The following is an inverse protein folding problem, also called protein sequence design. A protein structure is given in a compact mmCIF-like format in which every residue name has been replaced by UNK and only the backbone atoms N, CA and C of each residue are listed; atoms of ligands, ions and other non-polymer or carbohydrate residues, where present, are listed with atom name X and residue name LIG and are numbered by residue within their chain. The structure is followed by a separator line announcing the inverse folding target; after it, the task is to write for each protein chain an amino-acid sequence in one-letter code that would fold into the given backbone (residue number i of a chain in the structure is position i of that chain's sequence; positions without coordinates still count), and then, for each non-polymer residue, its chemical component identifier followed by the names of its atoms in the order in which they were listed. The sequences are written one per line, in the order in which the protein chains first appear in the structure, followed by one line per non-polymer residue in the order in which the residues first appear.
data_IF_830260953896
#
_entry.id   IF_830260953896
#
_cell.length_a   1.000
_cell.length_b   1.000
_cell.length_c   1.000
_cell.angle_alpha   90.00
_cell.angle_beta   90.00
_cell.angle_gamma   90.00
#
_symmetry.space_group_name_H-M   'P 1'
#
loop_
_entity.id
_entity.type
_entity.pdbx_description
1 polymer ?
#
# COMPACT_ATOMS: atom_id res chain seq x y z
N UNK A 1 -10.29 0.03 16.36
CA UNK A 1 -10.28 0.20 14.75
C UNK A 1 -10.30 -1.04 14.08
N UNK A 2 -11.09 -0.67 12.87
CA UNK A 2 -11.63 -2.47 12.25
C UNK A 2 -10.60 -2.39 11.15
N UNK A 3 -10.34 -4.01 10.61
CA UNK A 3 -9.60 -4.05 9.24
C UNK A 3 -10.51 -4.46 8.34
N UNK A 4 -10.58 -3.73 7.35
CA UNK A 4 -11.45 -4.32 6.11
C UNK A 4 -10.47 -4.83 5.22
N UNK A 5 -11.05 -5.91 4.37
CA UNK A 5 -10.28 -6.09 3.27
C UNK A 5 -10.84 -5.78 2.14
N UNK A 6 -10.04 -5.21 1.31
CA UNK A 6 -10.15 -4.01 0.14
C UNK A 6 -10.43 -4.21 -1.09
N UNK A 7 -9.49 -5.59 -1.39
CA UNK A 7 -9.59 -6.33 -2.97
C UNK A 7 -8.00 -6.70 -2.93
N UNK A 8 -7.44 -7.29 -4.49
CA UNK A 8 -6.47 -8.04 -4.29
C UNK A 8 -5.35 -7.05 -5.49
N UNK A 9 -4.24 -7.50 -4.22
CA UNK A 9 -2.78 -7.30 -4.69
C UNK A 9 -2.78 -6.74 -5.78
N UNK A 10 -2.04 -6.02 -7.14
CA UNK A 10 -1.49 -5.50 -8.15
C UNK A 10 -2.54 -5.27 -9.16
N UNK A 11 -3.81 -4.69 -8.49
CA UNK A 11 -5.32 -4.02 -8.98
C UNK A 11 -5.42 -2.49 -8.28
N UNK A 12 -5.74 -1.61 -9.70
CA UNK A 12 -6.21 -0.50 -8.80
C UNK A 12 -7.83 -0.67 -8.10
N UNK A 13 -7.83 -0.14 -6.94
CA UNK A 13 -9.08 -0.57 -6.02
C UNK A 13 -9.28 1.14 -5.83
N UNK A 14 -11.01 1.20 -6.09
CA UNK A 14 -11.51 2.27 -5.99
C UNK A 14 -12.36 1.46 -4.58
N UNK A 15 -12.49 2.34 -3.20
CA UNK A 15 -13.05 2.22 -2.47
C UNK A 15 -14.60 2.62 -2.25
N UNK A 16 -15.47 1.73 -1.95
CA UNK A 16 -16.63 2.74 -2.05
C UNK A 16 -17.65 3.11 -0.77
N UNK A 17 -16.69 4.30 -0.66
CA UNK A 17 -17.24 4.84 0.51
C UNK A 17 -17.65 6.08 0.09
N UNK A 18 -18.33 7.30 0.72
CA UNK A 18 -18.12 8.73 1.11
C UNK A 18 -17.93 8.90 2.64
N UNK A 19 -17.56 7.67 3.30
CA UNK A 19 -16.81 8.28 4.72
C UNK A 19 -15.55 8.18 4.84
N UNK A 20 -14.77 9.52 5.64
CA UNK A 20 -13.80 9.39 5.47
C UNK A 20 -13.03 8.28 6.21
N UNK A 21 -12.24 7.74 5.59
CA UNK A 21 -11.25 5.72 6.11
C UNK A 21 -11.01 6.23 7.83
N UNK A 22 -10.28 7.76 7.81
CA UNK A 22 -9.75 7.70 9.33
C UNK A 22 -10.56 8.54 10.60
N UNK A 23 -11.63 9.76 10.05
CA UNK A 23 -12.11 10.63 10.87
C UNK A 23 -13.59 9.63 10.93
N UNK A 24 -14.07 8.93 10.07
CA UNK A 24 -15.73 8.32 9.89
C UNK A 24 -16.65 9.28 9.56
N UNK A 25 -15.98 11.01 9.24
CA UNK A 25 -16.76 11.66 8.66
C UNK A 25 -17.16 11.95 7.48
N UNK A 26 -18.26 11.93 6.75
CA UNK A 26 -18.61 12.48 5.17
C UNK A 26 -17.61 13.10 4.98
N UNK A 27 -16.93 13.05 3.35
CA UNK A 27 -16.31 13.33 2.88
C UNK A 27 -16.32 12.96 0.64
N UNK A 28 -16.18 14.20 0.17
CA UNK A 28 -16.02 13.40 -1.12
C UNK A 28 -14.63 13.71 -1.91
N UNK A 29 -13.59 14.25 -1.23
CA UNK A 29 -12.28 14.62 -1.18
C UNK A 29 -12.02 12.70 -1.12
N UNK A 30 -10.69 12.61 -1.87
CA UNK A 30 -10.35 10.97 -2.06
C UNK A 30 -8.61 11.51 -2.76
N UNK A 31 -7.89 10.40 -1.72
CA UNK A 31 -6.49 10.39 -1.78
C UNK A 31 -6.22 8.42 -2.15
N UNK A 32 -5.83 8.81 -3.37
CA UNK A 32 -4.63 7.85 -3.81
C UNK A 32 -3.42 7.53 -2.85
N UNK A 33 -3.73 5.89 -2.34
CA UNK A 33 -2.41 5.42 -1.22
C UNK A 33 -2.03 4.59 -2.28
N UNK A 34 -0.54 4.85 -2.80
CA UNK A 34 0.36 4.43 -3.40
C UNK A 34 1.49 3.71 -2.44
N UNK A 35 1.75 2.54 -2.98
CA UNK A 35 2.77 2.03 -1.97
C UNK A 35 3.31 0.21 -2.39
N UNK A 36 4.18 -0.16 -2.09
CA UNK A 36 4.92 -1.81 -1.82
C UNK A 36 4.42 -2.23 -0.97
N UNK A 37 4.14 -3.46 -1.03
CA UNK A 37 4.25 -4.47 0.20
C UNK A 37 5.14 -5.70 -0.51
N UNK A 38 5.80 -6.11 0.35
CA UNK A 38 6.46 -7.44 0.50
C UNK A 38 6.15 -8.29 1.19
N UNK A 39 6.46 -9.90 0.84
CA UNK A 39 5.93 -11.14 1.85
C UNK A 39 6.71 -11.26 3.42
N UNK A 40 5.96 -11.34 4.31
CA UNK A 40 6.76 -11.12 5.67
C UNK A 40 8.08 -11.92 5.71
N UNK A 41 7.57 -13.27 5.43
CA UNK A 41 9.29 -14.23 5.10
C UNK A 41 10.41 -13.51 4.66
N UNK A 42 10.39 -12.57 3.92
CA UNK A 42 11.23 -11.63 3.58
C UNK A 42 12.62 -11.25 4.60
N UNK A 43 11.38 -10.68 5.57
CA UNK A 43 12.33 -9.77 6.54
C UNK A 43 13.33 -11.05 7.33
N UNK A 44 12.94 -12.48 7.17
CA UNK A 44 13.56 -13.42 7.92
C UNK A 44 15.16 -13.35 6.84
N UNK A 45 15.18 -12.92 5.95
CA UNK A 45 16.28 -12.56 5.10
C UNK A 45 17.63 -11.75 5.65
N UNK A 46 16.78 -10.35 6.17
CA UNK A 46 17.61 -9.38 7.01
C UNK A 46 18.69 -9.77 8.11
N UNK A 47 18.11 -10.96 8.66
CA UNK A 47 18.99 -11.58 9.70
C UNK A 47 20.22 -12.38 9.28
N UNK A 48 20.10 -12.93 7.56
CA UNK A 48 21.18 -13.66 7.48
C UNK A 48 22.23 -13.04 6.53
N UNK A 49 21.60 -11.76 5.60
CA UNK A 49 21.94 -10.74 5.28
C UNK A 49 21.42 -9.52 4.48
N UNK A 50 21.97 -8.69 4.51
CA UNK A 50 21.32 -7.16 4.68
C UNK A 50 21.42 -7.19 2.63
N UNK A 51 22.15 -7.16 1.86
CA UNK A 51 21.95 -7.41 0.52
C UNK A 51 21.08 -8.63 0.01
N UNK A 52 20.77 -9.70 0.48
CA UNK A 52 20.16 -10.60 0.39
C UNK A 52 18.57 -10.30 0.34
N UNK A 53 18.68 -9.62 1.57
CA UNK A 53 16.79 -9.03 2.17
C UNK A 53 16.81 -7.56 0.66
N UNK A 54 17.36 -7.06 0.66
CA UNK A 54 17.39 -6.33 -0.59
C UNK A 54 16.84 -6.64 -1.38
N UNK A 55 17.82 -7.31 -2.31
CA UNK A 55 17.45 -8.09 -3.70
C UNK A 55 15.98 -8.65 -3.07
N UNK A 56 15.94 -9.84 -2.51
CA UNK A 56 14.40 -10.25 -2.46
C UNK A 56 13.40 -9.25 -2.40
N UNK A 57 13.57 -8.24 -1.46
CA UNK A 57 12.33 -7.28 -1.48
C UNK A 57 12.16 -6.35 -2.76
N UNK A 58 13.10 -6.49 -3.83
CA UNK A 58 13.13 -5.81 -4.71
C UNK A 58 12.44 -6.31 -5.73
N UNK A 59 12.73 -7.78 -5.95
CA UNK A 59 12.11 -8.76 -6.53
C UNK A 59 10.88 -9.47 -6.12
N UNK A 60 10.06 -9.02 -4.59
CA UNK A 60 9.23 -9.90 -4.18
C UNK A 60 8.04 -8.50 -4.29
N UNK A 61 8.74 -7.02 -4.60
CA UNK A 61 7.41 -6.15 -3.97
C UNK A 61 6.29 -5.83 -4.88
N UNK A 62 5.25 -6.02 -4.71
CA UNK A 62 3.66 -6.05 -4.96
C UNK A 62 3.73 -4.56 -5.20
N UNK A 63 3.60 -3.76 -6.01
CA UNK A 63 2.78 -2.04 -5.98
C UNK A 63 1.41 -2.06 -6.28
N UNK A 64 0.61 -1.61 -5.00
CA UNK A 64 -0.38 -1.63 -4.56
C UNK A 64 -1.33 0.08 -5.38
N UNK A 65 -2.47 0.52 -5.69
CA UNK A 65 -2.94 1.32 -5.90
C UNK A 65 -4.34 1.55 -5.02
N UNK A 66 -4.49 2.33 -4.11
CA UNK A 66 -6.03 2.09 -3.31
C UNK A 66 -6.57 3.60 -3.38
N UNK A 67 -7.79 4.03 -3.80
CA UNK A 67 -7.94 5.18 -3.52
C UNK A 67 -9.39 5.10 -2.45
N UNK A 68 -8.76 5.88 -1.68
CA UNK A 68 -9.78 5.82 -0.33
C UNK A 68 -10.63 7.39 0.05
N UNK A 69 -11.62 7.48 0.35
CA UNK A 69 -11.71 8.68 0.81
C UNK A 69 -11.30 9.27 2.31
N UNK A 70 -10.51 10.32 1.86
CA UNK A 70 -9.82 10.75 3.20
C UNK A 70 -10.21 12.39 3.13
N UNK A 71 -9.91 12.87 4.45
CA UNK A 71 -10.15 14.43 4.69
C UNK A 71 -8.82 15.02 4.68
N UNK A 72 -8.98 16.50 3.41
CA UNK A 72 -7.84 17.01 2.94
C UNK A 72 -7.25 17.34 4.28
N UNK A 73 -7.93 18.03 5.52
CA UNK A 73 -6.74 18.64 6.44
C UNK A 73 -6.11 17.90 6.64
N UNK A 74 -6.44 15.97 7.35
CA UNK A 74 -5.53 15.16 8.04
C UNK A 74 -4.23 15.00 6.63
N UNK A 75 -4.79 15.16 5.06
CA UNK A 75 -3.65 14.67 4.34
C UNK A 75 -2.57 15.75 4.62
N UNK A 76 -2.95 17.35 4.59
CA UNK A 76 -2.52 18.33 4.65
C UNK A 76 -1.49 18.26 6.35
N UNK A 77 -1.94 18.05 7.45
CA UNK A 77 -1.22 17.64 8.21
C UNK A 77 -0.35 16.77 8.39
N UNK A 78 -0.58 15.56 8.10
CA UNK A 78 0.68 14.57 7.99
C UNK A 78 1.47 14.85 6.98
N UNK A 79 1.28 15.17 5.86
CA UNK A 79 2.23 15.66 4.93
C UNK A 79 3.01 16.66 5.42
N UNK A 80 2.71 17.53 6.36
CA UNK A 80 3.85 18.74 6.89
C UNK A 80 4.52 18.32 8.11
N UNK A 81 3.90 17.04 8.62
CA UNK A 81 4.68 16.54 9.69
C UNK A 81 5.69 15.37 9.25
N UNK A 82 5.46 14.68 7.71
CA UNK A 82 6.31 14.23 7.58
C UNK A 82 7.70 14.79 6.83
N UNK A 83 7.16 16.40 6.51
CA UNK A 83 8.50 17.39 5.59
C UNK A 83 9.23 17.70 6.80
N UNK A 84 8.64 17.39 7.51
CA UNK A 84 9.46 17.97 9.14
C UNK A 84 10.40 17.06 9.72
N UNK A 85 9.57 16.06 9.71
CA UNK A 85 10.74 14.40 9.68
C UNK A 85 11.72 14.48 8.96
N UNK A 86 11.48 14.77 7.94
CA UNK A 86 12.64 14.27 6.73
C UNK A 86 13.51 15.41 6.73
N UNK A 87 12.83 16.69 6.94
CA UNK A 87 14.13 17.97 7.02
C UNK A 87 14.67 17.91 8.04
N UNK A 88 14.62 17.87 9.61
CA UNK A 88 15.33 17.12 10.39
C UNK A 88 15.95 16.08 10.75
N UNK A 89 15.80 14.94 10.06
CA UNK A 89 15.79 13.49 9.78
C UNK A 89 17.61 13.64 9.44
N UNK A 90 17.09 14.59 7.86
CA UNK A 90 18.18 15.02 6.77
C UNK A 90 19.03 15.79 7.60
N UNK A 91 19.38 17.08 8.26
CA UNK A 91 19.77 17.38 8.95
C UNK A 91 20.78 17.17 9.98
N UNK A 92 20.21 16.35 10.90
CA UNK A 92 21.03 15.01 11.81
C UNK A 92 21.85 13.84 11.21
N UNK A 93 21.29 13.38 10.06
CA UNK A 93 22.71 12.88 9.45
C UNK A 93 24.00 13.60 8.63
N UNK A 94 23.28 15.03 8.04
CA UNK A 94 24.42 15.59 7.52
C UNK A 94 25.58 16.36 8.77
N UNK A 95 24.72 16.56 9.85
CA UNK A 95 25.70 16.89 11.06
C UNK A 95 26.83 15.63 11.68
N UNK A 96 26.17 14.25 12.08
CA UNK A 96 26.58 13.33 12.66
C UNK A 96 27.86 13.18 11.17
N UNK A 97 27.76 13.19 9.89
CA UNK A 97 28.92 12.74 8.93
C UNK A 97 29.78 14.22 8.76
N UNK A 98 29.11 15.37 9.26
CA UNK A 98 30.31 16.61 9.73
C UNK A 98 31.04 16.62 10.93
N UNK A 99 30.67 16.02 11.88
CA UNK A 99 30.90 15.82 13.08
C UNK A 99 31.79 14.89 13.43
N UNK A 100 31.68 13.35 12.70
CA UNK A 100 32.31 12.57 12.16
C UNK A 100 33.76 12.59 11.59
N UNK A 101 33.40 13.98 10.39
CA UNK A 101 35.24 14.06 9.51
C UNK A 101 35.74 14.90 10.37
N UNK A 102 35.21 16.14 11.33
CA UNK A 102 35.48 16.61 12.32
C UNK A 102 37.00 15.84 13.50
N UNK A 103 36.08 14.85 13.50
CA UNK A 103 36.89 13.91 15.17
C UNK A 103 36.39 14.64 16.11
N UNK A 104 35.01 15.44 15.88
CA UNK A 104 34.25 15.66 17.19
C UNK A 104 33.92 14.19 18.09
N UNK A 105 34.13 14.33 19.40
CA UNK A 105 33.99 12.97 20.37
C UNK A 105 32.36 12.81 20.00
N UNK A 106 31.58 13.56 20.42
CA UNK A 106 30.39 13.52 20.19
C UNK A 106 29.61 13.65 18.73
N UNK A 107 29.74 12.73 18.25
CA UNK A 107 29.44 13.03 16.47
C UNK A 107 28.00 11.57 16.74
N UNK A 108 27.85 11.06 17.77
CA UNK A 108 26.71 10.05 18.49
C UNK A 108 25.13 11.04 18.68
N UNK A 109 25.42 12.60 19.46
CA UNK A 109 24.54 13.69 19.32
C UNK A 109 23.76 13.89 18.16
N UNK A 110 24.57 14.43 17.03
CA UNK A 110 23.44 14.32 15.88
C UNK A 110 22.77 13.42 14.95
N UNK A 111 23.34 12.35 15.41
CA UNK A 111 22.66 10.90 15.32
C UNK A 111 21.70 10.59 16.06
N UNK A 112 21.23 10.95 17.27
CA UNK A 112 20.24 11.18 18.15
C UNK A 112 19.21 12.24 17.29
N UNK A 113 19.36 12.91 17.22
CA UNK A 113 18.61 13.76 16.21
C UNK A 113 17.91 13.21 15.41
N UNK A 114 18.71 12.33 14.30
CA UNK A 114 18.11 11.62 13.27
C UNK A 114 16.72 10.57 13.56
N UNK A 115 17.47 9.91 14.94
CA UNK A 115 16.92 8.82 15.77
C UNK A 115 15.07 9.36 15.84
N UNK A 116 15.62 10.65 16.22
CA UNK A 116 14.02 11.19 17.09
C UNK A 116 13.21 11.97 15.98
N UNK A 117 14.16 12.09 14.60
CA UNK A 117 12.90 12.02 13.31
C UNK A 117 12.54 11.03 12.79
N UNK A 118 13.42 9.99 12.73
CA UNK A 118 12.42 8.99 12.21
C UNK A 118 11.35 8.04 12.98
N UNK A 119 11.55 8.22 14.63
CA UNK A 119 10.47 8.39 15.59
C UNK A 119 9.01 8.66 15.34
N UNK A 120 9.27 10.50 15.25
CA UNK A 120 8.47 10.90 15.17
C UNK A 120 7.24 11.24 13.44
N UNK A 121 8.55 10.64 12.90
CA UNK A 121 8.01 10.49 11.22
C UNK A 121 7.09 9.05 11.66
N UNK A 122 6.92 8.21 12.09
CA UNK A 122 6.65 6.76 12.24
C UNK A 122 5.81 6.94 13.21
N UNK A 123 5.66 7.59 13.96
CA UNK A 123 4.28 8.02 15.44
C UNK A 123 3.09 8.90 14.40
N UNK A 124 3.73 9.55 13.55
CA UNK A 124 3.16 10.39 12.94
C UNK A 124 2.37 9.80 11.71
N UNK A 125 3.03 9.06 11.21
CA UNK A 125 2.11 8.27 9.76
C UNK A 125 1.12 7.39 10.69
N UNK A 126 1.66 6.63 11.51
CA UNK A 126 0.83 5.24 12.55
C UNK A 126 -0.63 6.12 12.94
N UNK A 127 -0.38 7.48 13.50
CA UNK A 127 -1.21 8.11 13.72
C UNK A 127 -2.35 8.57 12.85
N UNK A 128 -1.65 9.17 11.46
CA UNK A 128 -2.95 9.97 10.70
C UNK A 128 -3.02 9.16 9.58
N UNK A 129 -2.14 8.07 9.03
CA UNK A 129 -2.48 7.22 7.75
C UNK A 129 -3.73 6.09 8.69
N UNK A 130 -4.14 5.43 7.25
CA UNK A 130 -4.18 4.03 7.56
C UNK A 130 -3.30 3.09 6.64
N UNK A 131 -3.35 1.79 7.53
CA UNK A 131 -2.08 1.37 6.49
C UNK A 131 -3.15 0.09 5.90
N UNK A 132 -2.43 0.00 4.54
CA UNK A 132 -2.40 -1.45 4.00
C UNK A 132 -1.41 -2.03 3.88
N UNK A 133 -2.18 -3.70 4.13
CA UNK A 133 -1.27 -4.91 4.58
C UNK A 133 -2.04 -5.36 3.62
N UNK A 134 -0.75 -6.46 3.26
CA UNK A 134 -1.44 -8.10 2.36
C UNK A 134 -1.44 -9.01 3.30
N UNK A 135 -2.57 -9.65 3.61
CA UNK A 135 -2.70 -10.42 3.94
C UNK A 135 -2.88 -11.79 3.12
N UNK A 136 -2.16 -12.63 3.14
CA UNK A 136 -2.07 -13.89 2.35
C UNK A 136 -1.76 -13.49 0.75
N UNK A 137 -1.59 -14.40 -0.09
CA UNK A 137 -0.81 -14.39 -1.16
C UNK A 137 -1.13 -12.83 -2.14
N UNK A 138 -2.72 -12.49 -2.00
CA UNK A 138 -3.26 -11.77 -2.96
C UNK A 138 -4.54 -10.66 -2.29
N UNK A 139 -4.92 -10.96 -0.79
CA UNK A 139 -5.47 -10.20 -0.47
C UNK A 139 -4.87 -8.40 0.18
N UNK A 140 -5.12 -7.56 -0.20
CA UNK A 140 -5.14 -6.25 0.80
C UNK A 140 -5.97 -5.99 1.66
N UNK A 141 -5.63 -5.97 3.00
CA UNK A 141 -6.47 -5.28 3.60
C UNK A 141 -6.16 -3.76 4.36
N UNK A 142 -7.48 -2.62 4.35
CA UNK A 142 -7.24 -1.83 5.06
C UNK A 142 -6.99 -1.70 6.84
N UNK A 143 -5.94 -1.61 7.07
CA UNK A 143 -5.81 -1.66 8.52
C UNK A 143 -6.42 -0.27 9.53
N UNK A 144 -6.22 -0.18 10.81
CA UNK A 144 -6.57 1.30 10.97
C UNK A 144 -7.99 1.95 10.57
N UNK A 145 -8.88 1.13 10.25
CA UNK A 145 -9.85 2.10 9.57
C UNK A 145 -11.12 2.36 10.65
N UNK A 146 -11.31 3.65 10.68
CA UNK A 146 -12.43 4.19 11.65
C UNK A 146 -13.74 3.21 11.46
N UNK A 147 -14.72 2.96 12.67
CA UNK A 147 -15.66 1.84 12.34
C UNK A 147 -16.91 2.24 11.59
N UNK A 148 -17.16 3.34 11.59
CA UNK A 148 -18.37 3.67 10.74
C UNK A 148 -18.07 3.83 9.35
N UNK A 149 -16.26 3.80 8.85
CA UNK A 149 -15.89 4.25 7.42
C UNK A 149 -16.04 2.33 7.27
N UNK A 150 -15.48 1.29 8.08
CA UNK A 150 -15.31 -0.05 7.74
C UNK A 150 -16.95 -0.41 6.91
N UNK A 151 -17.86 -0.29 8.35
CA UNK A 151 -19.39 -0.28 8.17
C UNK A 151 -19.96 0.56 6.56
N UNK A 152 -19.57 1.69 6.29
CA UNK A 152 -19.81 2.29 4.98
C UNK A 152 -19.06 1.21 3.73
N UNK A 153 -18.40 0.82 3.57
CA UNK A 153 -17.65 0.41 3.22
C UNK A 153 -18.56 -1.30 2.41
N UNK A 154 -18.62 -1.98 3.74
CA UNK A 154 -19.20 -3.31 3.36
C UNK A 154 -20.28 -2.83 3.12
N UNK A 155 -21.19 -1.82 3.14
CA UNK A 155 -22.39 -2.11 2.60
C UNK A 155 -22.42 -1.47 0.85
N UNK A 156 -21.32 -0.56 1.07
CA UNK A 156 -21.21 0.24 -0.82
C UNK A 156 -21.21 -1.30 -1.24
N UNK A 157 -20.23 -2.46 -0.61
CA UNK A 157 -19.68 -3.27 -1.66
C UNK A 157 -21.48 -4.35 -2.16
N UNK A 158 -22.04 -4.73 -0.91
CA UNK A 158 -23.00 -5.38 -1.12
C UNK A 158 -24.14 -4.24 -2.19
N UNK A 159 -23.82 -3.17 -2.17
CA UNK A 159 -24.61 -2.54 -3.37
C UNK A 159 -24.05 -3.01 -4.44
N UNK A 160 -22.96 -2.64 -4.56
CA UNK A 160 -21.81 -3.53 -5.89
C UNK A 160 -22.37 -4.58 -6.28
N UNK A 161 -22.07 -5.35 -5.58
CA UNK A 161 -22.28 -6.89 -5.74
C UNK A 161 -23.73 -7.10 -6.42
N UNK A 162 -25.00 -6.53 -5.99
CA UNK A 162 -26.48 -6.31 -6.63
C UNK A 162 -26.71 -5.61 -7.89
N UNK A 163 -25.77 -4.67 -8.22
CA UNK A 163 -26.06 -3.93 -8.67
C UNK A 163 -24.91 -4.27 -10.66
N UNK A 164 -24.20 -5.15 -10.12
CA UNK A 164 -23.14 -6.28 -11.43
C UNK A 164 -24.78 -6.94 -11.92
N UNK A 165 -24.63 -6.54 -13.11
CA UNK A 165 -25.73 -7.28 -14.32
C UNK A 165 -25.12 -9.17 -13.98
N UNK A 166 -26.33 -10.29 -13.87
CA UNK A 166 -26.00 -11.19 -13.42
C UNK A 166 -25.58 -11.43 -15.14
N UNK A 167 -24.47 -11.58 -15.02
CA UNK A 167 -23.53 -11.87 -16.68
C UNK A 167 -23.79 -13.55 -16.70
N UNK A 168 -24.47 -14.07 -17.11
CA UNK A 168 -25.56 -15.29 -16.96
C UNK A 168 -24.39 -15.81 -16.78
N UNK A 169 -23.66 -16.89 -16.58
CA UNK A 169 -22.56 -17.69 -15.84
C UNK A 169 -22.58 -18.02 -17.77
N UNK A 170 -21.33 -18.53 -18.06
CA UNK A 170 -21.67 -18.74 -19.59
C UNK A 170 -21.71 -20.08 -19.03
N UNK A 171 -22.42 -20.92 -18.92
CA UNK A 171 -22.87 -22.46 -19.09
C UNK A 171 -21.73 -22.87 -20.74
N UNK A 172 -20.73 -23.12 -19.98
CA UNK A 172 -19.96 -23.92 -21.37
C UNK A 172 -20.62 -24.16 -21.99
N UNK A 173 -21.13 -23.55 -23.13
CA UNK A 173 -21.73 -24.65 -24.58
C UNK A 173 -20.07 -24.95 -25.01
N UNK A 174 -19.83 -25.63 -24.54
CA UNK A 174 -18.51 -26.88 -25.12
C UNK A 174 -19.15 -27.44 -25.90
N UNK A 175 -20.28 -27.42 -26.92
CA UNK A 175 -20.69 -27.83 -27.96
C UNK A 175 -19.74 -27.67 -29.23
N UNK A 176 -18.72 -28.93 -29.23
CA UNK A 176 -18.25 -29.34 -30.66
C UNK A 176 -18.40 -28.61 -31.80
N UNK A 177 -16.76 -28.30 -31.94
CA UNK A 177 -15.95 -27.62 -33.10
C UNK A 177 -15.26 -28.54 -32.83
N UNK A 178 -15.29 -30.25 -32.63
CA UNK A 178 -14.54 -31.13 -33.29
C UNK A 178 -15.66 -30.81 -34.95
N UNK A 179 -14.37 -31.45 -35.51
CA UNK A 179 -14.77 -31.63 -36.90
C UNK A 179 -14.68 -30.93 -38.00
N UNK A 180 -14.09 -30.27 -38.25
CA UNK A 180 -13.95 -29.98 -40.92
C UNK A 180 -12.65 -28.92 -40.17
N UNK A 181 -11.44 -29.84 -40.70
CA UNK A 181 -11.25 -29.50 -42.16
C UNK A 181 -10.42 -28.24 -42.26
N UNK A 182 -9.27 -27.92 -43.24
CA UNK A 182 -8.76 -28.22 -43.84
C UNK A 182 -7.22 -27.95 -44.00
N UNK A 183 -6.09 -28.82 -44.67
CA UNK A 183 -5.10 -29.02 -44.99
C UNK A 183 -4.73 -28.27 -46.49
N UNK A 184 -3.89 -26.79 -46.26
CA UNK A 184 -3.23 -27.31 -47.77
C UNK A 184 -2.04 -26.81 -47.49
N UNK A 185 -1.27 -27.50 -48.30
CA UNK A 185 0.43 -27.14 -49.21
C UNK A 185 1.59 -26.51 -48.35
N UNK A 186 2.70 -27.22 -48.11
CA UNK A 186 3.70 -27.30 -48.44
C UNK A 186 3.64 -26.81 -50.28
N UNK A 187 4.32 -25.84 -50.55
CA UNK A 187 4.82 -25.35 -51.79
C UNK A 187 5.73 -24.30 -51.63
N UNK A 188 7.61 -24.68 -51.90
CA UNK A 188 8.05 -23.57 -52.26
C UNK A 188 8.61 -22.26 -51.64
N UNK A 189 10.37 -22.56 -51.63
CA UNK A 189 11.44 -21.64 -51.02
C UNK A 189 12.62 -22.36 -50.83
#
# INVERSE_FOLDING_TARGET
MATVVVGRVGTDVVVPSDVCVKSGVPTTHRVTLRGSTTPDWVIVLLVFTIIGWLFASVMSSRKYRVDVPFQPYLDKQWRQLRDLAVVVGSIGVIAAVVASLSGLDHAWVPLLLTVVAIVLGNVNSYRHLVGVQQRGPETLVLTRVHPAAAEAIVRGRALQSSSAPHQPTGEHRYDDQRSHGVQPDQHRG
#
